data_IF_655297471598
#
_entry.id   IF_655297471598
#
_cell.length_a   1.000
_cell.length_b   1.000
_cell.length_c   1.000
_cell.angle_alpha   90.00
_cell.angle_beta   90.00
_cell.angle_gamma   90.00
#
_symmetry.space_group_name_H-M   'P 1'
#
loop_
_entity.id
_entity.type
_entity.pdbx_description
1 polymer ?
#
# COMPACT_ATOMS: atom_id res chain seq x y z
N UNK A 1 5.98 3.60 18.07
CA UNK A 1 4.30 3.10 17.91
C UNK A 1 4.30 2.62 16.49
N UNK A 2 4.28 1.55 16.17
CA UNK A 2 4.48 1.00 14.16
C UNK A 2 3.35 0.90 13.79
N UNK A 3 2.91 1.90 12.75
CA UNK A 3 1.72 2.10 12.19
C UNK A 3 1.99 1.39 10.71
N UNK A 4 1.31 0.29 9.99
CA UNK A 4 1.09 0.00 9.14
C UNK A 4 -0.32 0.90 8.11
N UNK A 5 0.03 1.47 7.34
CA UNK A 5 -0.92 2.28 6.47
C UNK A 5 -0.76 1.82 5.36
N UNK A 6 -2.69 0.96 5.49
CA UNK A 6 -3.31 0.05 4.30
C UNK A 6 -3.84 0.65 3.07
N UNK A 7 -3.48 1.28 1.87
CA UNK A 7 -3.44 2.46 0.52
C UNK A 7 -4.02 1.70 -0.53
N UNK A 8 -4.60 1.78 -1.07
CA UNK A 8 -5.03 1.93 -2.51
C UNK A 8 -3.99 1.69 -3.83
N UNK A 9 -3.45 3.04 -3.41
CA UNK A 9 -2.49 3.71 -4.06
C UNK A 9 -1.66 4.90 -3.75
N UNK A 10 -0.22 4.63 -3.34
CA UNK A 10 0.56 5.71 -2.89
C UNK A 10 1.23 6.89 -3.98
N UNK A 11 2.20 7.60 -3.13
CA UNK A 11 3.00 8.11 -4.06
C UNK A 11 3.93 7.15 -4.85
N UNK A 12 4.76 7.76 -5.48
CA UNK A 12 4.79 8.62 -6.49
C UNK A 12 3.76 8.86 -7.57
N UNK A 13 2.42 8.02 -7.29
CA UNK A 13 1.65 8.93 -8.08
C UNK A 13 0.97 10.41 -7.45
N UNK A 14 0.78 11.20 -8.32
CA UNK A 14 -0.29 12.10 -8.02
C UNK A 14 -1.63 12.46 -8.16
N UNK A 15 -2.06 12.19 -6.99
CA UNK A 15 -3.59 12.12 -6.76
C UNK A 15 -3.83 13.46 -5.25
N UNK A 16 -4.96 13.76 -5.03
CA UNK A 16 -5.16 14.45 -4.22
C UNK A 16 -5.82 13.43 -2.71
N UNK A 17 -5.77 12.31 -2.85
CA UNK A 17 -5.44 11.18 -2.22
C UNK A 17 -4.31 10.48 -1.62
N UNK A 18 -3.14 10.62 -2.61
CA UNK A 18 -1.54 10.22 -2.22
C UNK A 18 -1.29 11.61 -0.99
N UNK A 19 -1.67 12.83 -1.32
CA UNK A 19 -1.20 13.54 -0.95
C UNK A 19 -1.65 14.13 0.57
N UNK A 20 -3.11 13.38 0.70
CA UNK A 20 -3.47 13.27 1.75
C UNK A 20 -3.09 12.36 2.82
N UNK A 21 -2.80 11.19 2.22
CA UNK A 21 -2.68 10.39 3.32
C UNK A 21 -0.80 10.67 3.45
N UNK A 22 0.32 11.12 2.50
CA UNK A 22 1.53 11.83 2.56
C UNK A 22 1.40 12.50 3.84
N UNK A 23 0.49 13.52 3.93
CA UNK A 23 0.56 14.56 5.26
C UNK A 23 -0.07 13.89 6.31
N UNK A 24 -0.77 13.01 6.50
CA UNK A 24 -0.90 11.73 7.55
C UNK A 24 -0.04 11.47 7.75
N UNK A 25 1.50 10.98 7.34
CA UNK A 25 2.46 10.31 7.25
C UNK A 25 3.33 11.03 8.28
N UNK A 26 3.75 12.30 7.51
CA UNK A 26 4.50 13.01 7.84
C UNK A 26 3.97 13.73 8.97
N UNK A 27 3.26 13.88 9.60
CA UNK A 27 2.73 14.56 10.85
C UNK A 27 3.11 13.27 12.11
N UNK A 28 2.46 12.26 11.28
CA UNK A 28 2.70 11.04 12.75
C UNK A 28 4.62 10.56 12.83
N UNK A 29 5.28 10.79 12.15
CA UNK A 29 6.34 10.89 12.42
C UNK A 29 6.94 12.39 13.35
N UNK A 30 6.31 13.40 12.86
CA UNK A 30 6.78 14.97 14.05
C UNK A 30 6.26 14.42 15.19
N UNK A 31 4.88 13.32 15.58
CA UNK A 31 4.80 13.29 16.93
C UNK A 31 5.53 11.75 17.34
N UNK A 32 6.87 10.94 16.53
CA UNK A 32 7.67 10.43 17.08
C UNK A 32 6.93 8.82 17.20
N UNK A 33 6.27 8.35 15.98
CA UNK A 33 5.64 7.48 15.56
C UNK A 33 6.48 7.03 14.11
N UNK A 34 6.51 5.93 13.93
CA UNK A 34 7.04 4.72 13.16
C UNK A 34 5.92 4.43 11.94
N UNK A 35 6.11 4.78 10.64
CA UNK A 35 5.19 4.47 9.98
C UNK A 35 5.75 3.82 8.42
N UNK A 36 4.86 2.35 8.27
CA UNK A 36 5.51 1.51 6.94
C UNK A 36 4.15 1.28 6.19
N UNK A 37 4.01 1.39 5.05
CA UNK A 37 2.76 1.60 4.44
C UNK A 37 2.81 0.40 3.74
N UNK A 38 1.53 -0.15 3.06
CA UNK A 38 1.56 -1.06 1.83
C UNK A 38 0.56 -0.44 0.80
N UNK A 39 0.57 -0.82 -0.17
CA UNK A 39 -0.81 -0.53 -1.76
C UNK A 39 -1.07 -1.84 -2.38
N UNK A 40 -2.23 -1.84 -2.13
CA UNK A 40 -3.14 -2.65 -3.36
C UNK A 40 -2.59 -2.96 -4.37
N UNK A 41 -3.03 -3.66 -5.50
CA UNK A 41 -2.61 -3.80 -6.59
C UNK A 41 -3.33 -2.97 -7.77
N UNK A 42 -3.80 -1.92 -7.14
CA UNK A 42 -3.92 -0.87 -7.94
C UNK A 42 -3.08 0.21 -8.12
N UNK A 43 -2.12 0.08 -7.72
CA UNK A 43 -0.62 0.54 -7.51
C UNK A 43 -0.42 0.35 -9.23
N UNK A 44 -0.02 -1.19 -9.07
CA UNK A 44 0.61 -1.72 -10.02
C UNK A 44 -0.56 -1.44 -11.46
N UNK A 45 -1.55 -1.16 -11.22
CA UNK A 45 -2.23 -0.76 -12.54
C UNK A 45 -1.77 0.31 -13.14
N UNK A 46 -1.64 1.36 -12.12
CA UNK A 46 -1.52 2.65 -12.79
C UNK A 46 0.19 3.08 -12.81
N UNK A 47 1.27 2.04 -12.40
CA UNK A 47 2.56 2.23 -13.34
C UNK A 47 3.24 0.99 -13.83
N UNK A 48 3.86 1.03 -15.16
CA UNK A 48 5.08 0.27 -15.78
C UNK A 48 5.65 -1.19 -15.34
N UNK A 49 6.40 -0.57 -13.78
CA UNK A 49 7.26 -1.10 -13.42
C UNK A 49 7.14 -0.73 -11.61
N UNK A 50 7.14 -1.98 -11.15
CA UNK A 50 7.29 -1.91 -9.46
C UNK A 50 7.90 -2.67 -8.45
N UNK A 51 9.19 -2.52 -8.29
CA UNK A 51 9.41 -3.60 -7.33
C UNK A 51 8.46 -3.92 -5.83
N UNK A 52 8.96 -5.07 -4.95
CA UNK A 52 7.96 -5.75 -4.12
C UNK A 52 8.46 -4.89 -3.03
N UNK A 53 8.82 -3.72 -3.09
CA UNK A 53 9.46 -2.76 -2.18
C UNK A 53 9.99 -1.40 -2.58
N UNK A 54 9.52 -0.64 -2.14
CA UNK A 54 9.82 0.95 -2.77
C UNK A 54 10.31 2.12 -1.33
N UNK A 55 11.41 2.57 -1.69
CA UNK A 55 11.36 3.74 -0.54
C UNK A 55 11.42 5.18 -1.51
N UNK A 56 10.22 5.84 -1.36
CA UNK A 56 10.04 7.51 -2.08
C UNK A 56 9.98 8.32 -1.34
N UNK A 57 10.88 9.38 -1.35
CA UNK A 57 11.01 10.39 0.01
C UNK A 57 10.94 10.17 0.97
N UNK A 58 11.70 9.04 1.19
CA UNK A 58 12.04 8.39 2.59
C UNK A 58 10.70 7.54 3.08
N UNK A 59 9.94 7.36 2.58
CA UNK A 59 8.43 6.83 2.76
C UNK A 59 8.67 5.08 2.29
N UNK A 60 9.26 4.14 3.55
CA UNK A 60 9.23 2.67 2.76
C UNK A 60 7.42 2.20 2.38
N UNK A 61 7.49 1.47 1.21
CA UNK A 61 6.04 1.01 0.22
C UNK A 61 6.44 -0.46 0.47
N UNK A 62 5.41 -1.42 0.97
CA UNK A 62 5.34 -2.82 0.64
C UNK A 62 4.46 -2.70 -0.77
N UNK A 63 5.21 -3.12 -1.89
CA UNK A 63 4.16 -3.04 -2.53
C UNK A 63 3.67 -4.57 -3.10
N UNK A 64 2.09 -4.60 -3.19
CA UNK A 64 1.40 -6.02 -3.84
C UNK A 64 1.56 -6.13 -5.30
N UNK A 65 2.24 -7.17 -5.84
CA UNK A 65 2.37 -7.78 -7.16
C UNK A 65 1.04 -8.29 -7.41
N UNK A 66 0.78 -8.20 -9.24
CA UNK A 66 -0.59 -8.91 -8.89
C UNK A 66 -0.03 -10.15 -9.36
N UNK A 67 -0.97 -11.05 -8.82
CA UNK A 67 -0.75 -12.72 -8.46
C UNK A 67 -1.28 -13.19 -9.99
N UNK A 68 -1.70 -13.08 -10.93
CA UNK A 68 -2.14 -13.47 -12.18
C UNK A 68 -2.35 -12.01 -12.85
N UNK A 69 -1.79 -11.99 -14.10
CA UNK A 69 -2.33 -10.96 -14.75
C UNK A 69 -3.89 -10.97 -15.79
N UNK A 70 -3.91 -12.42 -15.78
CA UNK A 70 -5.60 -12.84 -16.62
C UNK A 70 -6.55 -12.49 -15.89
N UNK A 71 -5.95 -12.79 -14.40
CA UNK A 71 -7.50 -12.54 -13.40
C UNK A 71 -7.82 -10.89 -13.41
N UNK A 72 -6.95 -10.17 -13.26
CA UNK A 72 -7.21 -8.75 -12.84
C UNK A 72 -7.82 -8.05 -14.44
N UNK A 73 -7.95 -8.92 -15.37
CA UNK A 73 -8.57 -8.28 -17.29
C UNK A 73 -9.92 -8.43 -16.99
N UNK A 74 -10.32 -9.40 -16.22
CA UNK A 74 -12.08 -9.55 -16.25
C UNK A 74 -12.90 -8.38 -14.91
N UNK A 75 -13.52 -6.97 -15.52
CA UNK A 75 -14.01 -6.56 -14.46
C UNK A 75 -14.66 -6.39 -13.39
N UNK A 76 -15.57 -7.54 -13.31
CA UNK A 76 -15.95 -7.59 -11.91
C UNK A 76 -15.23 -8.71 -11.02
N UNK A 77 -14.50 -9.63 -11.52
CA UNK A 77 -13.51 -10.37 -10.68
C UNK A 77 -12.48 -9.54 -10.24
N UNK A 78 -12.14 -8.62 -10.69
CA UNK A 78 -10.84 -7.47 -10.09
C UNK A 78 -11.02 -7.13 -8.78
N UNK A 79 -12.20 -6.67 -8.87
CA UNK A 79 -12.85 -5.92 -7.57
C UNK A 79 -12.11 -6.87 -6.28
N UNK A 80 -12.46 -8.23 -6.22
CA UNK A 80 -12.10 -9.70 -5.51
C UNK A 80 -10.89 -9.73 -5.13
N UNK A 81 -10.30 -9.99 -6.67
CA UNK A 81 -8.44 -9.91 -6.86
C UNK A 81 -7.39 -8.78 -6.10
N UNK A 82 -8.33 -7.78 -6.12
CA UNK A 82 -7.58 -6.71 -5.57
C UNK A 82 -7.36 -6.91 -3.81
N UNK A 83 -8.79 -7.24 -3.69
CA UNK A 83 -8.86 -7.35 -2.03
C UNK A 83 -8.24 -8.76 -1.90
N UNK A 84 -8.22 -9.78 -2.38
CA UNK A 84 -7.74 -10.85 -2.03
C UNK A 84 -5.69 -11.26 -2.16
N UNK A 85 -5.65 -10.49 -3.00
CA UNK A 85 -4.24 -10.18 -3.52
C UNK A 85 -3.55 -9.38 -2.01
N UNK A 86 -4.15 -7.67 -2.28
CA UNK A 86 -4.06 -7.20 -1.03
C UNK A 86 -3.76 -7.80 0.16
N UNK A 87 -5.02 -9.09 0.83
CA UNK A 87 -5.00 -9.71 2.09
C UNK A 87 -3.82 -10.26 2.27
N UNK A 88 -3.51 -11.06 1.26
CA UNK A 88 -1.78 -11.96 1.09
C UNK A 88 -0.88 -11.56 1.67
N UNK A 89 -0.85 -10.38 0.93
CA UNK A 89 0.24 -9.34 0.87
C UNK A 89 0.26 -8.63 2.97
N UNK A 90 -0.74 -8.31 2.96
CA UNK A 90 -1.07 -7.08 4.05
C UNK A 90 -0.64 -8.84 5.18
N UNK A 91 -1.11 -10.17 4.99
CA UNK A 91 -0.75 -11.07 6.17
C UNK A 91 0.42 -11.41 6.33
N UNK A 92 1.77 -11.03 4.76
CA UNK A 92 2.70 -11.63 4.78
C UNK A 92 3.41 -10.41 5.85
N UNK A 93 3.27 -9.55 5.35
CA UNK A 93 3.85 -8.05 5.75
C UNK A 93 3.56 -7.78 7.62
N UNK A 94 2.78 -7.65 7.70
CA UNK A 94 2.11 -7.87 8.95
C UNK A 94 2.60 -8.72 9.89
N UNK A 95 2.72 -9.64 9.24
CA UNK A 95 3.62 -11.02 10.52
C UNK A 95 5.15 -10.38 10.57
N UNK A 96 5.85 -9.55 9.52
CA UNK A 96 6.64 -9.59 9.47
C UNK A 96 7.70 -8.40 10.45
N UNK A 97 6.48 -6.87 10.08
CA UNK A 97 7.00 -5.76 10.76
C UNK A 97 6.12 -5.67 12.11
N UNK A 98 5.21 -6.68 12.48
CA UNK A 98 4.27 -6.50 13.69
C UNK A 98 3.87 -5.26 14.33
N UNK A 99 3.36 -4.57 13.53
CA UNK A 99 2.78 -3.01 13.48
C UNK A 99 2.10 -3.07 14.80
N UNK A 100 1.73 -2.05 15.42
CA UNK A 100 0.87 -1.77 17.10
C UNK A 100 -0.49 -1.34 16.21
N UNK A 101 -0.92 -0.58 14.99
CA UNK A 101 -1.67 -0.35 14.27
C UNK A 101 -1.56 -0.76 13.12
N UNK A 102 -2.96 -1.01 12.35
CA UNK A 102 -3.17 -1.27 10.75
C UNK A 102 -4.19 0.09 10.77
N UNK A 103 -3.96 1.26 9.67
CA UNK A 103 -4.60 1.95 9.58
C UNK A 103 -5.11 1.83 7.72
N UNK A 104 -6.54 1.83 7.30
CA UNK A 104 -7.00 1.32 6.25
C UNK A 104 -7.49 3.51 5.78
N UNK A 105 -6.77 3.78 4.39
CA UNK A 105 -7.27 4.85 4.22
C UNK A 105 -8.38 4.56 2.73
N UNK A 106 -9.48 5.18 2.77
CA UNK A 106 -10.52 5.55 1.45
C UNK A 106 -10.35 6.52 0.87
#
# INVERSE_FOLDING_TARGET
MLILHVLDHSIPLHSGYTFRSRSIFEHQRKMGWDTEHITSTKHADAVSDQPVEETVEGLHFFRTPKRSQRLHSVPIVNQYVVIRDLQARLTEVARQIKPDLLHAHS
#
